data_IF_682527092261
#
_entry.id   IF_682527092261
#
_cell.length_a   1.000
_cell.length_b   1.000
_cell.length_c   1.000
_cell.angle_alpha   90.00
_cell.angle_beta   90.00
_cell.angle_gamma   90.00
#
_symmetry.space_group_name_H-M   'P 1'
#
loop_
_entity.id
_entity.type
_entity.pdbx_description
1 polymer ?
#
# COMPACT_ATOMS: atom_id res chain seq x y z
N UNK A 1 -1.30 5.78 9.26
CA UNK A 1 -0.86 7.47 9.26
C UNK A 1 0.01 7.74 7.90
N UNK A 2 -0.24 8.12 6.97
CA UNK A 2 1.08 8.97 5.92
C UNK A 2 2.12 9.91 6.33
N UNK A 3 3.19 9.79 6.93
CA UNK A 3 4.51 10.90 6.90
C UNK A 3 4.88 11.19 5.52
N UNK A 4 5.34 12.61 5.67
CA UNK A 4 6.44 12.82 4.46
C UNK A 4 7.80 12.54 5.05
N UNK A 5 8.43 12.58 4.32
CA UNK A 5 10.01 12.20 4.34
C UNK A 5 11.01 12.66 3.05
N UNK A 6 12.13 13.57 3.13
CA UNK A 6 13.35 13.91 1.69
C UNK A 6 14.18 13.32 2.10
N UNK A 7 14.53 12.55 0.51
CA UNK A 7 15.81 11.63 1.14
C UNK A 7 16.81 12.40 -0.46
N UNK A 8 17.73 12.59 -0.33
CA UNK A 8 19.18 12.33 -1.24
C UNK A 8 18.88 11.24 -2.76
N UNK A 9 19.35 12.06 -3.60
CA UNK A 9 19.35 10.46 -4.38
C UNK A 9 19.59 9.34 -3.97
N UNK A 10 20.85 9.08 -3.66
CA UNK A 10 21.29 7.43 -3.08
C UNK A 10 20.69 7.12 -2.28
N UNK A 11 20.32 7.21 -1.28
CA UNK A 11 19.22 6.81 -0.69
C UNK A 11 17.92 6.38 -0.53
N UNK A 12 17.90 7.36 -1.52
CA UNK A 12 16.43 6.97 -2.28
C UNK A 12 15.80 6.27 -3.24
N UNK A 13 17.09 5.87 -4.44
CA UNK A 13 17.12 4.95 -5.37
C UNK A 13 17.46 3.52 -4.74
N UNK A 14 18.40 3.44 -3.42
CA UNK A 14 18.36 2.39 -2.87
C UNK A 14 17.53 1.92 -2.15
N UNK A 15 16.15 2.78 -1.73
CA UNK A 15 15.25 2.15 -1.57
C UNK A 15 14.28 1.90 -2.17
N UNK A 16 14.25 2.60 -3.57
CA UNK A 16 13.43 2.23 -4.70
C UNK A 16 13.55 1.06 -5.30
N UNK A 17 15.14 0.51 -4.79
CA UNK A 17 15.75 -0.62 -5.54
C UNK A 17 15.77 -1.92 -4.50
N UNK A 18 15.31 -1.50 -3.72
CA UNK A 18 14.69 -2.65 -2.21
C UNK A 18 16.43 -3.11 -1.66
N UNK A 19 17.39 -1.84 -2.65
CA UNK A 19 18.90 -2.78 -1.99
C UNK A 19 19.43 -2.13 -0.29
N UNK A 20 18.61 -0.93 0.13
CA UNK A 20 18.38 -0.33 1.09
C UNK A 20 16.76 -0.41 2.38
N UNK A 21 17.06 -1.15 3.09
CA UNK A 21 15.16 -1.71 3.93
C UNK A 21 15.60 -0.78 5.01
N UNK A 22 16.34 -0.80 5.53
CA UNK A 22 16.60 0.47 7.01
C UNK A 22 16.81 1.91 6.83
N UNK A 23 15.92 2.86 7.02
CA UNK A 23 16.12 4.30 6.53
C UNK A 23 16.83 4.65 8.21
N UNK A 24 17.70 5.73 8.18
CA UNK A 24 18.31 5.71 9.59
C UNK A 24 18.46 7.53 9.66
N UNK A 25 17.58 7.54 11.43
CA UNK A 25 17.38 9.05 11.32
C UNK A 25 17.62 9.09 13.02
N UNK A 26 17.35 10.30 13.49
CA UNK A 26 17.06 10.73 14.90
C UNK A 26 15.94 10.26 15.37
N UNK A 27 15.49 10.34 16.58
CA UNK A 27 14.70 9.58 17.19
C UNK A 27 14.05 11.15 17.82
N UNK A 28 13.38 12.06 17.10
CA UNK A 28 12.83 13.28 17.26
C UNK A 28 11.87 13.56 17.86
N UNK A 29 11.18 14.49 18.09
CA UNK A 29 9.68 14.42 18.04
C UNK A 29 8.83 14.13 16.85
N UNK A 30 9.15 14.54 15.43
CA UNK A 30 8.54 14.14 14.42
C UNK A 30 8.46 12.88 14.17
N UNK A 31 9.76 12.29 14.60
CA UNK A 31 9.89 10.85 14.23
C UNK A 31 9.53 9.80 15.11
N UNK A 32 9.38 10.43 16.18
CA UNK A 32 8.59 9.47 17.46
C UNK A 32 7.21 9.45 17.44
N UNK A 33 6.22 10.02 16.33
CA UNK A 33 4.59 10.07 16.02
C UNK A 33 5.17 8.88 14.85
N UNK A 34 5.86 8.29 14.29
CA UNK A 34 6.32 7.14 13.22
C UNK A 34 5.70 5.78 13.88
N UNK A 35 5.03 5.26 13.82
CA UNK A 35 4.72 3.39 14.15
C UNK A 35 4.55 2.41 13.41
N UNK A 36 4.90 1.38 14.06
CA UNK A 36 4.57 0.05 12.72
C UNK A 36 3.40 0.11 12.09
N UNK A 37 3.08 -0.27 10.84
CA UNK A 37 2.08 -0.62 10.06
C UNK A 37 1.73 1.49 9.12
N UNK A 38 2.46 2.38 9.74
CA UNK A 38 2.22 3.66 8.72
C UNK A 38 2.94 3.65 7.31
N UNK A 39 2.78 4.38 6.58
CA UNK A 39 3.33 4.68 5.33
C UNK A 39 4.43 5.76 5.67
N UNK A 40 5.22 5.87 4.67
CA UNK A 40 6.05 6.91 4.20
C UNK A 40 6.30 7.22 3.21
N UNK A 41 5.85 8.20 2.57
CA UNK A 41 6.24 9.09 1.61
C UNK A 41 7.43 10.03 1.41
N UNK A 42 8.55 9.20 0.94
CA UNK A 42 9.90 9.75 0.38
C UNK A 42 9.35 10.17 -0.93
N UNK A 43 10.00 11.44 -1.32
CA UNK A 43 10.08 12.56 -2.10
C UNK A 43 12.12 12.71 -1.98
N UNK A 44 12.58 13.00 -3.37
CA UNK A 44 13.59 13.19 -3.74
C UNK A 44 14.27 14.69 -3.52
N UNK A 45 14.98 15.55 -3.11
CA UNK A 45 16.07 16.58 -2.53
C UNK A 45 15.54 17.24 -3.88
N UNK A 46 16.31 16.56 -4.96
CA UNK A 46 16.94 16.94 -6.31
C UNK A 46 15.88 16.86 -7.28
N UNK A 47 14.78 16.05 -6.91
CA UNK A 47 13.81 15.81 -7.49
C UNK A 47 12.75 15.95 -6.63
N UNK A 48 12.07 16.84 -6.58
CA UNK A 48 10.52 16.49 -5.30
C UNK A 48 9.51 15.77 -6.14
N UNK A 49 9.08 16.13 -7.13
CA UNK A 49 8.26 15.22 -8.01
C UNK A 49 8.32 13.40 -8.38
N UNK A 50 9.76 13.47 -8.10
CA UNK A 50 9.38 12.03 -7.84
C UNK A 50 9.70 11.37 -6.39
N UNK A 51 8.75 10.57 -5.78
CA UNK A 51 8.27 10.00 -4.80
C UNK A 51 8.03 8.49 -4.95
N UNK A 52 8.36 8.18 -3.91
CA UNK A 52 8.18 6.53 -3.37
C UNK A 52 7.46 6.19 -2.39
N UNK A 53 6.54 5.47 -2.10
CA UNK A 53 5.94 4.89 -0.75
C UNK A 53 6.36 3.68 -0.87
N UNK A 54 5.90 3.46 1.11
CA UNK A 54 6.64 2.53 1.78
C UNK A 54 5.68 2.34 2.89
N UNK A 55 5.97 1.09 3.38
CA UNK A 55 5.29 0.92 4.50
C UNK A 55 6.17 0.18 5.46
N UNK A 56 5.78 1.01 7.08
CA UNK A 56 6.67 0.65 8.24
C UNK A 56 6.14 -0.35 8.41
N UNK A 57 7.47 -1.45 9.09
CA UNK A 57 7.30 -2.72 9.18
C UNK A 57 8.22 -3.73 10.46
N UNK A 58 9.10 -2.35 10.71
CA UNK A 58 9.72 -2.69 12.46
C UNK A 58 10.39 -1.24 12.92
N UNK A 59 10.51 -0.53 14.05
CA UNK A 59 11.13 0.71 14.33
C UNK A 59 12.37 0.02 15.64
N UNK A 60 13.24 0.53 15.05
CA UNK A 60 14.48 0.16 16.37
C UNK A 60 15.02 1.30 16.91
N UNK A 61 15.23 1.38 18.00
CA UNK A 61 15.62 2.21 18.61
C UNK A 61 17.00 2.05 19.08
N UNK A 62 17.53 2.92 19.52
CA UNK A 62 19.39 3.11 20.06
C UNK A 62 19.53 4.36 20.69
N UNK A 63 20.19 4.18 21.47
CA UNK A 63 21.06 5.47 21.94
C UNK A 63 22.20 6.20 21.09
N UNK A 64 22.78 5.69 20.25
CA UNK A 64 23.53 5.85 18.93
C UNK A 64 23.88 5.18 17.82
N UNK A 65 24.22 5.38 16.43
CA UNK A 65 24.12 5.06 15.44
C UNK A 65 25.22 3.88 15.30
N UNK A 66 26.63 4.05 16.05
CA UNK A 66 27.18 2.94 16.48
C UNK A 66 26.62 1.85 16.68
N UNK A 67 25.31 1.76 17.77
CA UNK A 67 24.64 0.38 18.60
C UNK A 67 24.17 -0.14 17.48
N UNK A 68 23.44 1.16 16.50
CA UNK A 68 22.29 0.26 15.91
C UNK A 68 23.12 -0.20 14.51
N UNK A 69 24.44 0.02 13.91
CA UNK A 69 25.50 -0.25 13.00
C UNK A 69 25.93 -2.12 13.59
N UNK A 70 26.11 -1.93 15.02
CA UNK A 70 26.47 -3.38 15.68
C UNK A 70 25.31 -4.19 16.01
N UNK A 71 24.40 -3.87 16.11
CA UNK A 71 23.03 -4.55 16.27
C UNK A 71 22.00 -4.87 14.50
N UNK A 72 22.43 -4.38 13.95
CA UNK A 72 21.87 -4.87 12.75
C UNK A 72 22.46 -5.04 11.56
N UNK A 73 22.24 -6.27 10.33
CA UNK A 73 23.18 -6.04 9.18
C UNK A 73 23.25 -4.63 8.20
N UNK A 74 24.52 -4.79 7.46
CA UNK A 74 24.84 -3.11 6.96
C UNK A 74 24.30 -3.62 5.55
N UNK A 75 23.74 -4.44 5.37
CA UNK A 75 22.88 -4.60 3.72
C UNK A 75 21.64 -3.88 3.98
N UNK A 76 20.76 -4.07 5.00
CA UNK A 76 20.26 -3.48 5.48
C UNK A 76 19.91 -2.07 5.19
N UNK A 77 21.51 -1.28 5.28
CA UNK A 77 21.52 -0.31 5.54
C UNK A 77 21.81 0.30 3.97
N UNK A 78 21.58 -0.11 2.83
CA UNK A 78 21.94 -0.08 1.74
C UNK A 78 23.71 -0.49 1.69
N UNK A 79 24.37 -0.91 2.45
CA UNK A 79 25.87 -1.65 2.03
C UNK A 79 25.89 -2.60 1.28
N UNK A 80 26.78 -3.24 0.66
CA UNK A 80 27.11 -4.42 -0.24
C UNK A 80 28.09 -4.90 1.21
N UNK A 81 28.17 -6.53 0.71
CA UNK A 81 28.88 -7.46 1.95
C UNK A 81 30.30 -7.00 2.08
N UNK A 82 30.61 -6.45 0.92
CA UNK A 82 32.01 -6.10 0.63
C UNK A 82 32.32 -4.86 1.10
N UNK A 83 31.52 -3.57 1.44
CA UNK A 83 31.78 -2.49 1.29
C UNK A 83 31.65 -2.43 3.23
N UNK A 84 32.54 -1.78 3.88
CA UNK A 84 32.71 -0.82 4.68
C UNK A 84 32.19 0.11 5.20
N UNK A 85 31.21 0.36 6.54
CA UNK A 85 30.25 0.57 7.40
C UNK A 85 31.00 1.50 8.36
N UNK A 86 31.56 2.49 8.05
CA UNK A 86 32.20 3.24 9.00
C UNK A 86 31.31 3.49 10.48
N UNK A 87 31.58 3.34 11.69
CA UNK A 87 31.03 3.77 13.08
C UNK A 87 30.34 5.04 13.26
N UNK A 88 30.96 6.27 12.39
CA UNK A 88 30.89 7.40 12.52
C UNK A 88 30.23 8.00 11.25
N UNK A 89 30.02 6.99 10.66
CA UNK A 89 29.26 6.93 9.14
C UNK A 89 28.07 8.21 8.86
N UNK A 90 27.17 8.35 9.99
CA UNK A 90 25.79 9.54 10.38
C UNK A 90 26.34 10.53 10.68
N UNK A 91 27.76 10.99 11.82
CA UNK A 91 27.85 11.87 12.03
C UNK A 91 28.12 13.09 10.65
N UNK A 92 28.82 12.81 9.75
CA UNK A 92 28.47 13.73 8.83
C UNK A 92 26.78 14.51 8.82
N UNK A 93 25.79 13.82 8.65
CA UNK A 93 24.11 14.06 8.74
C UNK A 93 23.92 14.71 10.30
N UNK A 94 24.04 14.05 11.12
CA UNK A 94 23.90 14.45 12.67
C UNK A 94 24.69 14.55 13.69
N UNK A 95 25.09 16.03 14.17
CA UNK A 95 26.24 15.75 15.17
C UNK A 95 25.73 14.81 16.60
N UNK A 96 27.13 14.23 17.37
CA UNK A 96 27.10 13.33 18.39
C UNK A 96 26.10 14.24 19.24
N UNK A 97 25.93 15.07 19.57
CA UNK A 97 25.11 15.97 20.51
C UNK A 97 23.95 15.96 20.09
N UNK A 98 23.12 16.06 19.18
CA UNK A 98 21.97 15.48 18.32
C UNK A 98 21.43 14.03 18.80
N UNK A 99 22.15 13.04 18.13
CA UNK A 99 22.43 11.61 18.21
C UNK A 99 22.19 11.56 20.08
N UNK A 100 22.89 12.19 21.32
CA UNK A 100 22.78 11.92 22.84
C UNK A 100 21.81 12.11 23.02
N UNK A 101 20.81 13.53 22.70
CA UNK A 101 20.03 14.37 22.58
C UNK A 101 18.36 13.65 22.86
N UNK A 102 18.86 12.75 21.12
CA UNK A 102 17.01 12.17 20.70
C UNK A 102 16.87 11.16 20.71
N UNK A 103 18.34 10.25 20.76
CA UNK A 103 18.20 8.84 20.09
C UNK A 103 18.45 8.57 18.91
N UNK A 104 18.62 7.35 18.01
CA UNK A 104 18.58 7.09 16.95
C UNK A 104 17.23 6.25 16.28
N UNK A 105 16.63 6.04 15.41
CA UNK A 105 15.87 5.29 14.56
C UNK A 105 16.63 4.74 13.40
N UNK A 106 16.35 3.47 13.45
CA UNK A 106 16.22 2.34 12.38
C UNK A 106 14.84 1.75 12.19
N UNK A 107 14.42 3.14 10.97
CA UNK A 107 12.46 2.73 10.55
C UNK A 107 13.03 1.37 9.35
N UNK A 108 12.35 0.48 9.07
CA UNK A 108 12.77 -0.32 8.77
C UNK A 108 11.51 -0.53 7.84
N UNK A 109 10.93 -0.77 6.84
CA UNK A 109 10.73 -0.26 5.23
C UNK A 109 10.32 -1.58 4.07
N UNK A 110 8.73 -1.70 3.73
CA UNK A 110 8.54 -2.40 2.47
C UNK A 110 8.16 -1.22 1.56
N UNK A 111 8.90 -1.53 0.54
CA UNK A 111 8.02 -0.61 -0.88
C UNK A 111 6.66 -1.02 -1.05
N UNK A 112 6.12 -0.36 -1.15
CA UNK A 112 4.35 -0.56 -1.50
C UNK A 112 4.50 0.00 -3.28
N UNK A 113 2.96 -0.67 -3.87
CA UNK A 113 3.06 -0.52 -5.27
C UNK A 113 1.33 0.09 -5.47
N UNK A 114 1.31 0.66 -4.21
CA UNK A 114 -0.63 1.04 -4.32
C UNK A 114 -0.60 2.60 -5.27
N UNK A 115 0.33 3.35 -5.79
CA UNK A 115 0.07 4.37 -6.05
C UNK A 115 -0.27 3.95 -7.26
N UNK A 116 -0.24 3.54 -7.90
CA UNK A 116 -0.63 2.58 -9.22
C UNK A 116 -2.30 2.78 -9.31
N UNK A 117 -3.16 2.49 -8.11
CA UNK A 117 -4.48 2.55 -7.44
C UNK A 117 -5.00 3.95 -6.95
N UNK A 118 -4.06 4.63 -6.92
CA UNK A 118 -4.32 6.30 -6.27
C UNK A 118 -4.96 7.02 -7.26
N UNK A 119 -3.33 7.01 -8.55
CA UNK A 119 -3.54 7.62 -10.09
C UNK A 119 -4.45 7.21 -10.55
N UNK A 120 -4.90 5.53 -10.67
CA UNK A 120 -5.99 4.96 -11.85
C UNK A 120 -7.19 5.72 -10.82
N UNK A 121 -7.46 5.96 -9.93
CA UNK A 121 -8.64 6.52 -9.53
C UNK A 121 -8.93 7.94 -9.49
N UNK A 122 -7.78 8.83 -9.30
CA UNK A 122 -8.02 10.04 -8.83
C UNK A 122 -7.77 10.79 -10.65
N UNK A 123 -7.03 9.82 -11.88
CA UNK A 123 -7.37 10.54 -13.08
C UNK A 123 -7.67 9.78 -14.21
N UNK A 124 -8.29 8.30 -13.60
CA UNK A 124 -8.77 7.20 -14.79
C UNK A 124 -7.42 6.25 -15.37
N UNK A 125 -7.50 5.81 -15.45
CA UNK A 125 -6.55 4.65 -17.06
C UNK A 125 -7.06 4.46 -18.09
N UNK A 126 -6.62 4.70 -18.87
CA UNK A 126 -6.78 5.06 -20.82
C UNK A 126 -8.07 5.29 -21.00
N UNK A 127 -8.94 3.98 -21.07
CA UNK A 127 -10.09 4.78 -21.59
C UNK A 127 -11.34 4.54 -20.13
N UNK A 128 -10.48 4.26 -19.04
CA UNK A 128 -11.16 3.97 -17.70
C UNK A 128 -11.97 5.56 -17.28
N UNK A 129 -12.55 5.46 -16.09
CA UNK A 129 -12.99 6.57 -15.20
C UNK A 129 -12.66 6.74 -13.89
N UNK A 130 -12.73 8.04 -13.49
CA UNK A 130 -12.28 8.01 -11.68
C UNK A 130 -13.14 7.34 -10.71
N UNK A 131 -12.80 7.41 -9.63
CA UNK A 131 -13.36 6.51 -8.52
C UNK A 131 -14.86 7.41 -8.04
N UNK A 132 -15.12 8.84 -8.68
CA UNK A 132 -16.38 9.81 -8.28
C UNK A 132 -17.07 9.25 -9.48
N UNK A 133 -16.76 8.92 -10.82
CA UNK A 133 -17.73 8.38 -11.31
C UNK A 133 -18.36 7.33 -11.42
N UNK A 134 -16.77 5.68 -10.96
CA UNK A 134 -17.53 4.57 -10.15
C UNK A 134 -18.34 5.08 -9.09
N UNK A 135 -18.15 5.95 -8.13
CA UNK A 135 -19.16 5.44 -7.07
C UNK A 135 -20.32 6.40 -7.18
N UNK A 136 -20.57 6.85 -8.12
CA UNK A 136 -21.85 7.70 -8.48
C UNK A 136 -22.33 6.32 -9.47
N UNK A 137 -22.18 5.73 -10.47
CA UNK A 137 -22.79 4.68 -10.77
C UNK A 137 -22.62 3.83 -9.73
N UNK A 138 -22.38 3.30 -9.12
CA UNK A 138 -22.61 2.20 -8.10
C UNK A 138 -23.59 2.34 -7.28
N UNK A 139 -23.43 3.83 -6.77
CA UNK A 139 -25.27 4.72 -6.15
C UNK A 139 -26.18 4.63 -6.99
N UNK A 140 -26.00 4.36 -8.57
CA UNK A 140 -27.32 4.61 -9.41
C UNK A 140 -27.69 3.06 -9.77
N UNK A 141 -27.10 2.02 -9.03
CA UNK A 141 -27.40 0.89 -9.49
C UNK A 141 -27.01 0.51 -10.82
N UNK A 142 -25.95 1.24 -11.27
CA UNK A 142 -25.45 0.02 -12.73
C UNK A 142 -24.24 0.71 -13.13
N UNK A 143 -23.02 0.05 -13.03
CA UNK A 143 -21.75 0.45 -13.58
C UNK A 143 -21.97 0.51 -15.07
N UNK A 144 -21.41 1.62 -15.59
CA UNK A 144 -21.46 1.93 -17.18
C UNK A 144 -20.36 2.15 -17.88
N UNK A 145 -18.89 2.94 -16.64
CA UNK A 145 -17.52 2.96 -17.22
C UNK A 145 -16.40 1.71 -17.22
N UNK A 146 -15.64 2.11 -17.12
CA UNK A 146 -14.72 1.22 -17.12
C UNK A 146 -13.59 1.63 -15.91
N UNK A 147 -14.02 1.05 -15.04
CA UNK A 147 -12.58 1.16 -13.73
C UNK A 147 -12.46 0.26 -12.80
N UNK A 148 -13.30 -0.77 -13.01
CA UNK A 148 -13.42 -2.33 -12.45
C UNK A 148 -12.17 -2.42 -11.39
N UNK A 149 -11.02 -2.54 -12.60
CA UNK A 149 -9.72 -3.10 -12.00
C UNK A 149 -8.86 -2.36 -10.85
N UNK A 150 -9.48 -0.63 -11.30
CA UNK A 150 -8.55 -0.31 -9.88
C UNK A 150 -9.45 0.19 -8.59
N UNK A 151 -10.99 -0.23 -9.12
CA UNK A 151 -11.81 0.02 -7.47
C UNK A 151 -12.34 -0.65 -7.17
N UNK A 152 -12.23 -2.02 -7.51
CA UNK A 152 -12.52 -3.72 -6.92
C UNK A 152 -11.12 -4.28 -7.45
N UNK A 153 -9.78 -4.29 -6.83
CA UNK A 153 -8.85 -5.03 -7.64
C UNK A 153 -9.06 -6.40 -6.93
N UNK A 154 -8.49 -7.25 -8.07
CA UNK A 154 -8.45 -8.32 -7.65
C UNK A 154 -7.29 -9.20 -7.81
N UNK A 155 -7.05 -10.75 -6.64
CA UNK A 155 -5.34 -11.13 -6.39
C UNK A 155 -5.24 -11.32 -8.07
N UNK A 156 -3.97 -11.39 -7.91
CA UNK A 156 -2.80 -11.92 -8.83
C UNK A 156 -3.07 -12.99 -9.42
N UNK A 157 -3.15 -13.47 -10.68
CA UNK A 157 -3.80 -14.83 -11.53
C UNK A 157 -4.83 -14.75 -12.35
N UNK A 158 -5.76 -14.25 -12.03
CA UNK A 158 -7.49 -14.14 -12.38
C UNK A 158 -7.08 -13.30 -13.89
N UNK A 159 -6.44 -13.27 -14.61
CA UNK A 159 -6.59 -12.24 -15.63
C UNK A 159 -5.29 -12.15 -16.58
N UNK A 160 -5.35 -11.86 -18.07
CA UNK A 160 -3.79 -12.10 -18.60
C UNK A 160 -3.88 -10.91 -19.47
N UNK A 161 -5.17 -9.93 -18.88
CA UNK A 161 -4.78 -8.28 -19.99
C UNK A 161 -3.90 -7.55 -18.92
N UNK A 162 -2.89 -6.93 -20.12
CA UNK A 162 -2.25 -6.08 -19.28
C UNK A 162 -2.35 -4.99 -18.34
N UNK A 163 -3.84 -4.64 -18.52
CA UNK A 163 -4.70 -3.53 -17.27
C UNK A 163 -4.69 -4.64 -16.17
N UNK A 164 -5.23 -5.71 -16.41
CA UNK A 164 -5.60 -6.89 -15.38
C UNK A 164 -4.45 -7.05 -14.21
N UNK A 165 -3.23 -7.44 -14.97
CA UNK A 165 -1.39 -7.59 -14.61
C UNK A 165 -1.38 -6.09 -13.64
N UNK A 166 -1.51 -5.16 -14.39
CA UNK A 166 -0.89 -4.31 -13.85
C UNK A 166 -1.91 -4.01 -12.53
N UNK A 167 -3.10 -4.11 -12.77
CA UNK A 167 -4.06 -3.45 -11.08
C UNK A 167 -4.12 -4.60 -10.18
N UNK A 168 -3.49 -6.18 -10.37
CA UNK A 168 -3.93 -7.09 -9.54
C UNK A 168 -3.11 -7.03 -8.48
N UNK A 169 -3.62 -7.48 -7.29
CA UNK A 169 -3.14 -7.51 -5.88
C UNK A 169 -1.94 -8.53 -6.20
N UNK A 170 -0.57 -8.52 -5.79
CA UNK A 170 0.28 -9.46 -5.56
C UNK A 170 -0.06 -10.77 -4.41
N UNK A 171 -0.32 -10.04 -3.25
CA UNK A 171 -0.41 -11.10 -2.27
C UNK A 171 -1.37 -10.78 -1.23
N UNK A 172 -1.45 -11.06 0.02
CA UNK A 172 -2.61 -10.83 0.97
C UNK A 172 -2.25 -9.87 1.75
N UNK A 173 -0.67 -9.56 2.05
CA UNK A 173 0.16 -8.86 2.52
C UNK A 173 -0.12 -7.07 1.61
N UNK A 174 -0.05 -7.15 0.06
CA UNK A 174 -0.21 -5.95 -0.50
C UNK A 174 -2.14 -5.43 -0.66
N UNK A 175 -2.58 -6.89 -0.43
CA UNK A 175 -3.96 -6.18 -0.18
C UNK A 175 -4.35 -5.34 1.04
N UNK A 176 -3.76 -6.28 2.07
CA UNK A 176 -3.48 -5.26 3.56
C UNK A 176 -3.14 -4.17 3.90
N UNK A 177 -1.92 -4.15 3.07
CA UNK A 177 -1.22 -2.73 2.72
C UNK A 177 -2.10 -1.60 2.42
N UNK A 178 -2.95 -2.14 1.10
CA UNK A 178 -4.29 -1.59 0.65
C UNK A 178 -5.19 -1.09 1.48
N UNK A 179 -5.71 -1.92 1.78
CA UNK A 179 -6.89 -1.75 3.01
C UNK A 179 -6.30 -1.04 3.99
N UNK A 180 -5.23 -0.88 4.34
CA UNK A 180 -4.78 -0.05 5.30
C UNK A 180 -3.97 1.27 4.99
N UNK A 181 -4.07 1.44 3.78
CA UNK A 181 -3.93 3.00 3.21
C UNK A 181 -4.76 4.00 3.23
N UNK A 182 -5.17 5.49 3.54
CA UNK A 182 -6.10 5.90 4.50
C UNK A 182 -6.87 6.77 3.32
N UNK A 183 -6.50 6.67 1.96
CA UNK A 183 -7.57 6.98 0.69
C UNK A 183 -7.71 5.93 0.05
N UNK A 184 -6.98 4.58 -0.31
CA UNK A 184 -7.90 3.60 -0.89
C UNK A 184 -8.60 2.73 -0.01
N UNK A 185 -8.55 2.69 1.90
CA UNK A 185 -9.29 2.38 2.65
C UNK A 185 -10.51 2.73 2.85
N UNK A 186 -10.48 4.10 2.29
CA UNK A 186 -11.56 4.88 2.63
C UNK A 186 -12.77 5.03 1.50
N UNK A 187 -12.01 4.39 0.11
CA UNK A 187 -12.67 4.64 -1.08
C UNK A 187 -13.18 3.31 -1.07
N UNK A 188 -12.51 2.24 -0.70
CA UNK A 188 -13.03 0.73 -1.01
C UNK A 188 -14.38 0.67 0.33
N UNK A 189 -14.26 0.87 1.45
CA UNK A 189 -15.17 0.98 2.00
C UNK A 189 -16.21 1.78 1.68
N UNK A 190 -16.35 3.03 1.43
CA UNK A 190 -17.30 3.49 0.68
C UNK A 190 -18.01 2.99 -0.43
N UNK A 191 -17.68 2.83 -1.27
CA UNK A 191 -17.89 2.33 -2.66
C UNK A 191 -19.17 0.67 -2.58
N UNK A 192 -17.49 -0.06 -1.21
CA UNK A 192 -18.78 -1.41 -0.98
C UNK A 192 -19.74 -0.97 -0.25
N UNK A 193 -20.29 -0.28 1.23
CA UNK A 193 -21.37 0.27 1.30
C UNK A 193 -22.08 0.10 0.75
N UNK A 194 -21.86 1.32 -0.27
CA UNK A 194 -23.28 1.70 -1.21
C UNK A 194 -23.43 0.45 -2.04
N UNK A 195 -23.12 -0.56 -2.22
CA UNK A 195 -23.13 -1.45 -2.59
C UNK A 195 -24.72 -2.28 -2.03
N UNK A 196 -24.38 -1.95 -0.81
CA UNK A 196 -25.67 -2.59 0.49
C UNK A 196 -26.81 -1.99 0.29
N UNK A 197 -26.88 -0.84 -0.63
CA UNK A 197 -27.90 0.50 -0.41
C UNK A 197 -28.56 0.02 -1.59
N UNK A 198 -28.12 -0.60 -2.58
CA UNK A 198 -28.60 -1.48 -4.05
C UNK A 198 -29.98 -2.14 -3.99
N UNK A 199 -31.35 -1.93 -4.35
CA UNK A 199 -32.23 -2.26 -4.07
C UNK A 199 -31.98 -3.91 -4.69
N UNK A 200 -31.51 -4.38 -6.04
CA UNK A 200 -31.47 -5.43 -6.43
C UNK A 200 -30.27 -6.59 -5.85
N UNK A 201 -30.36 -7.42 -5.71
CA UNK A 201 -29.33 -8.74 -5.45
C UNK A 201 -28.81 -9.40 -6.45
N UNK A 202 -29.07 -8.90 -7.96
CA UNK A 202 -28.49 -9.66 -9.10
C UNK A 202 -26.94 -8.79 -9.16
N UNK A 203 -25.60 -8.79 -9.17
CA UNK A 203 -24.77 -8.31 -9.40
C UNK A 203 -24.64 -8.44 -11.22
N UNK A 204 -25.41 -8.94 -12.17
CA UNK A 204 -25.45 -9.15 -13.57
C UNK A 204 -26.03 -7.53 -13.81
N UNK A 205 -26.86 -7.17 -13.07
CA UNK A 205 -27.88 -6.21 -13.31
C UNK A 205 -26.84 -5.10 -12.65
N UNK A 206 -26.40 -5.08 -12.03
CA UNK A 206 -25.36 -3.66 -11.56
C UNK A 206 -24.36 -3.75 -12.20
N UNK A 207 -23.39 -4.78 -12.53
CA UNK A 207 -21.66 -4.85 -13.09
C UNK A 207 -22.19 -5.44 -14.55
N UNK A 208 -22.77 -6.26 -15.18
CA UNK A 208 -22.97 -7.42 -16.03
C UNK A 208 -21.51 -8.01 -16.08
N UNK A 209 -21.41 -8.75 -17.37
CA UNK A 209 -20.29 -9.53 -17.40
C UNK A 209 -18.95 -9.11 -18.13
N UNK A 210 -17.67 -9.71 -17.74
CA UNK A 210 -17.43 -10.38 -16.76
C UNK A 210 -17.06 -9.57 -15.39
N UNK A 211 -17.56 -8.25 -15.00
CA UNK A 211 -17.62 -7.59 -13.56
C UNK A 211 -18.72 -7.98 -12.87
N UNK A 212 -19.34 -8.89 -12.66
CA UNK A 212 -20.03 -9.20 -11.81
C UNK A 212 -19.14 -10.18 -10.87
N UNK A 213 -18.54 -11.05 -11.87
CA UNK A 213 -17.68 -12.40 -11.20
C UNK A 213 -16.17 -11.62 -10.52
N UNK A 214 -15.68 -10.33 -11.27
CA UNK A 214 -14.53 -9.66 -10.16
C UNK A 214 -15.08 -9.21 -9.12
N UNK A 215 -16.18 -8.52 -8.95
CA UNK A 215 -16.65 -8.16 -7.54
C UNK A 215 -16.62 -9.29 -7.12
N UNK A 216 -17.01 -10.18 -6.91
CA UNK A 216 -17.01 -11.56 -6.40
C UNK A 216 -15.90 -12.43 -5.74
N UNK A 217 -14.88 -11.70 -6.79
CA UNK A 217 -13.37 -12.23 -6.35
C UNK A 217 -12.65 -11.22 -5.30
N UNK A 218 -12.63 -10.04 -5.54
CA UNK A 218 -12.45 -8.83 -4.92
C UNK A 218 -13.55 -9.07 -3.46
N UNK A 219 -14.51 -9.14 -3.18
CA UNK A 219 -14.65 -9.38 -2.07
C UNK A 219 -14.20 -10.40 -1.44
N UNK A 220 -14.00 -12.00 -1.82
CA UNK A 220 -13.59 -12.72 -1.75
C UNK A 220 -12.15 -12.22 -0.50
N UNK A 221 -11.08 -11.50 -1.47
CA UNK A 221 -9.66 -11.12 -1.33
C UNK A 221 -9.57 -10.54 0.17
N UNK A 222 -10.80 -9.30 0.31
CA UNK A 222 -10.42 -8.36 1.30
C UNK A 222 -11.44 -9.20 2.52
N UNK A 223 -12.13 -10.00 2.51
CA UNK A 223 -12.87 -10.78 3.83
C UNK A 223 -11.28 -11.40 4.11
N UNK A 224 -10.73 -12.14 3.56
CA UNK A 224 -9.08 -13.28 4.36
C UNK A 224 -8.43 -11.78 4.30
N UNK A 225 -8.33 -10.74 4.04
CA UNK A 225 -6.65 -9.53 4.32
C UNK A 225 -7.21 -8.79 5.57
N UNK A 226 -9.02 -8.74 6.13
CA UNK A 226 -9.38 -7.80 6.87
C UNK A 226 -10.25 -8.66 7.98
N UNK A 227 -10.07 -9.81 8.32
CA UNK A 227 -11.34 -10.99 8.78
C UNK A 227 -12.15 -10.44 9.50
N UNK A 228 -11.57 -9.10 10.27
CA UNK A 228 -12.62 -8.38 11.95
C UNK A 228 -13.62 -7.51 11.30
N UNK A 229 -13.48 -7.39 9.43
CA UNK A 229 -14.77 -6.83 8.87
C UNK A 229 -15.54 -7.08 8.03
N UNK A 230 -16.54 -7.55 8.45
CA UNK A 230 -17.88 -8.30 7.90
C UNK A 230 -18.41 -7.63 6.88
N UNK A 231 -18.29 -6.47 6.49
CA UNK A 231 -18.78 -5.69 5.16
C UNK A 231 -18.24 -6.58 4.03
N UNK A 232 -17.24 -7.25 3.53
CA UNK A 232 -16.91 -7.96 3.05
C UNK A 232 -18.04 -9.14 2.56
N UNK A 233 -18.16 -9.71 3.43
CA UNK A 233 -18.97 -10.99 3.73
C UNK A 233 -20.24 -10.09 3.46
N UNK A 234 -20.92 -9.33 3.82
CA UNK A 234 -22.31 -8.86 3.71
C UNK A 234 -22.30 -8.80 2.28
N UNK A 235 -21.87 -8.16 1.49
CA UNK A 235 -21.92 -8.35 0.19
C UNK A 235 -21.73 -9.41 -0.85
N UNK A 236 -20.94 -10.05 -0.22
CA UNK A 236 -21.02 -12.36 -0.37
C UNK A 236 -22.31 -12.20 -0.52
N UNK A 237 -22.75 -12.19 0.51
CA UNK A 237 -24.32 -12.70 0.75
C UNK A 237 -25.66 -12.26 0.39
N UNK A 238 -24.91 -10.59 -0.26
CA UNK A 238 -26.54 -10.43 -0.79
C UNK A 238 -25.98 -10.68 -1.96
N UNK A 239 -25.17 -10.69 -2.70
CA UNK A 239 -24.67 -10.79 -4.22
C UNK A 239 -24.46 -11.85 -5.14
N UNK A 240 -23.52 -12.60 -3.81
CA UNK A 240 -22.88 -14.36 -4.48
C UNK A 240 -23.68 -15.25 -3.67
N UNK A 241 -24.78 -15.28 -3.13
CA UNK A 241 -25.62 -15.92 -2.05
C UNK A 241 -24.28 -16.31 -0.89
N UNK A 242 -23.10 -15.95 -0.65
CA UNK A 242 -22.39 -16.02 0.32
C UNK A 242 -21.41 -16.84 -0.20
N UNK A 243 -21.10 -17.32 -1.61
CA UNK A 243 -19.89 -18.07 -2.31
C UNK A 243 -19.15 -16.75 -2.54
N UNK A 244 -17.73 -17.72 -2.25
CA UNK A 244 -16.11 -16.82 -2.28
C UNK A 244 -15.80 -17.23 -3.70
N UNK A 245 -14.72 -17.01 -4.15
CA UNK A 245 -14.30 -17.07 -5.42
C UNK A 245 -13.34 -18.06 -4.97
N UNK A 246 -13.42 -19.62 -5.67
CA UNK A 246 -12.24 -20.52 -5.57
C UNK A 246 -11.13 -20.06 -6.36
N UNK A 247 -10.80 -19.37 -7.04
CA UNK A 247 -10.04 -19.01 -7.94
C UNK A 247 -9.20 -18.11 -7.02
N UNK A 248 -9.63 -17.04 -6.43
CA UNK A 248 -9.45 -16.42 -5.43
C UNK A 248 -8.43 -16.71 -3.95
N UNK A 249 -9.30 -17.75 -3.46
CA UNK A 249 -8.94 -19.01 -2.56
C UNK A 249 -7.68 -19.75 -2.87
N UNK A 250 -7.24 -20.04 -3.71
CA UNK A 250 -6.49 -20.60 -4.62
C UNK A 250 -5.08 -20.12 -4.96
N UNK A 251 -5.16 -18.75 -4.91
CA UNK A 251 -4.04 -17.39 -5.45
C UNK A 251 -3.81 -16.80 -3.75
N UNK A 252 -4.47 -17.02 -2.90
CA UNK A 252 -4.09 -16.25 -1.55
C UNK A 252 -2.93 -16.72 -0.65
#
# INVERSE_FOLDING_TARGET
>A
MIHQMKLQNKPFMKIKNGSKTIELRLNDEKRQLVKVGDFIEFSRIDNPNEKIQTRVTALHRFDSFQELFASLPKEKFGFASDEMLPPDYMDAYYSREKQEKYGVLGIELRMTQLQRFIDAQDYGYNWGDTYETAFKEIRQGKKCSCWMWYVFPQIKGLGLSQTTILFSINDIEEARDYYAHPVLNKRLVEITEALLDIETNDPMVVFGNPDAYKLRSCMTLFKYAVPDNDLFQQVLDKFCCGKEDDQTLENL
#
